data_IF_906744179413
#
_entry.id   IF_906744179413
#
_cell.length_a   1.000
_cell.length_b   1.000
_cell.length_c   1.000
_cell.angle_alpha   90.00
_cell.angle_beta   90.00
_cell.angle_gamma   90.00
#
_symmetry.space_group_name_H-M   'P 1'
#
loop_
_entity.id
_entity.type
_entity.pdbx_description
1 polymer ?
#
# COMPACT_ATOMS: atom_id res chain seq x y z
N UNK A 1 -2.31 1.02 -17.83
CA UNK A 1 -1.76 1.36 -16.48
C UNK A 1 -2.00 2.53 -16.76
N UNK A 2 -2.04 3.23 -15.32
CA UNK A 2 -2.26 4.51 -15.39
C UNK A 2 -0.87 5.33 -15.30
N UNK A 3 -0.62 6.66 -15.63
CA UNK A 3 0.70 7.26 -16.29
C UNK A 3 1.00 7.74 -14.83
N UNK A 4 0.75 7.33 -14.11
CA UNK A 4 1.13 8.52 -12.70
C UNK A 4 1.36 7.26 -11.41
N UNK A 5 1.89 5.78 -11.57
CA UNK A 5 2.53 5.26 -10.58
C UNK A 5 4.01 4.72 -10.75
N UNK A 6 4.25 4.78 -9.62
CA UNK A 6 5.69 4.50 -9.44
C UNK A 6 5.97 3.08 -8.80
N UNK A 7 6.61 2.21 -9.51
CA UNK A 7 7.12 0.71 -8.81
C UNK A 7 7.80 0.62 -7.88
N UNK A 8 7.65 0.69 -7.01
CA UNK A 8 8.52 -0.10 -5.72
C UNK A 8 8.99 -1.64 -5.77
N UNK A 9 8.71 -2.35 -6.60
CA UNK A 9 9.42 -3.78 -6.24
C UNK A 9 8.42 -4.72 -6.64
N UNK A 10 8.89 -5.81 -6.56
CA UNK A 10 7.90 -7.07 -6.75
C UNK A 10 8.48 -8.33 -5.36
N UNK A 11 7.13 -8.94 -5.06
CA UNK A 11 7.21 -9.99 -4.06
C UNK A 11 6.45 -11.17 -4.45
N UNK A 12 7.08 -12.44 -4.69
CA UNK A 12 6.48 -13.29 -5.24
C UNK A 12 6.32 -13.41 -6.98
N UNK A 13 6.68 -12.70 -7.42
CA UNK A 13 6.11 -11.84 -8.81
C UNK A 13 4.88 -10.92 -8.90
N UNK A 14 4.81 -10.84 -7.78
CA UNK A 14 3.80 -9.71 -8.00
C UNK A 14 4.11 -8.33 -7.91
N UNK A 15 3.93 -7.25 -8.68
CA UNK A 15 4.75 -5.89 -8.69
C UNK A 15 3.79 -5.12 -8.19
N UNK A 16 4.51 -4.26 -7.38
CA UNK A 16 3.77 -3.75 -6.35
C UNK A 16 3.92 -2.25 -6.86
N UNK A 17 3.24 -1.25 -6.39
CA UNK A 17 3.54 0.13 -7.46
C UNK A 17 3.07 1.15 -6.04
N UNK A 18 3.51 2.12 -6.04
CA UNK A 18 2.68 3.42 -5.60
C UNK A 18 2.01 4.42 -6.39
N UNK A 19 1.00 4.63 -5.97
CA UNK A 19 0.04 5.75 -6.88
C UNK A 19 0.75 7.14 -6.42
N UNK A 20 0.68 7.96 -7.03
CA UNK A 20 1.65 9.32 -7.13
C UNK A 20 0.90 10.18 -6.19
N UNK A 21 -0.49 10.07 -5.89
CA UNK A 21 -1.28 10.26 -4.57
C UNK A 21 -0.67 10.26 -3.66
N UNK A 22 -0.22 8.80 -3.05
CA UNK A 22 0.27 8.47 -2.05
C UNK A 22 0.99 9.81 -1.17
N UNK A 23 1.87 10.53 -1.65
CA UNK A 23 2.48 11.50 -1.27
C UNK A 23 1.54 12.90 -1.09
N UNK A 24 0.27 13.15 -1.32
CA UNK A 24 -0.60 13.56 -0.36
C UNK A 24 -0.80 13.34 0.93
N UNK A 25 -0.51 12.12 1.07
CA UNK A 25 -0.68 11.70 2.67
C UNK A 25 0.55 12.03 3.00
N UNK A 26 1.70 11.49 2.83
CA UNK A 26 3.07 11.99 2.88
C UNK A 26 3.11 13.74 3.35
N UNK A 27 2.83 14.40 2.74
CA UNK A 27 2.52 16.10 2.73
C UNK A 27 2.00 16.08 3.82
N UNK A 28 0.68 15.82 3.59
CA UNK A 28 -0.67 15.99 5.13
C UNK A 28 0.31 15.73 5.81
N UNK A 29 1.01 14.39 6.45
CA UNK A 29 1.61 14.10 7.69
C UNK A 29 2.70 15.08 8.29
N UNK A 30 3.78 15.53 7.04
CA UNK A 30 4.73 16.84 7.12
C UNK A 30 4.49 17.90 7.67
N UNK A 31 3.30 18.22 6.71
CA UNK A 31 2.42 19.87 7.27
C UNK A 31 1.71 19.80 8.39
N UNK A 32 1.03 18.33 9.09
CA UNK A 32 0.64 18.77 10.31
C UNK A 32 1.81 18.41 11.64
N UNK A 33 2.98 17.93 11.07
CA UNK A 33 3.51 17.66 12.04
C UNK A 33 4.48 19.19 12.25
N UNK A 34 4.95 19.76 11.06
CA UNK A 34 5.38 21.48 10.90
C UNK A 34 4.27 22.34 11.48
N UNK A 35 2.83 22.12 11.85
CA UNK A 35 1.96 23.19 12.58
C UNK A 35 1.81 22.87 13.80
N UNK A 36 2.28 21.65 14.39
CA UNK A 36 2.59 21.04 15.43
C UNK A 36 2.71 22.17 16.82
N UNK A 37 2.21 21.84 17.97
CA UNK A 37 3.22 22.88 18.60
C UNK A 37 4.30 21.91 19.91
N UNK A 38 4.16 20.72 19.39
CA UNK A 38 5.18 19.51 19.92
C UNK A 38 5.96 19.11 18.23
N UNK A 39 6.71 20.21 17.56
CA UNK A 39 7.18 20.23 16.51
C UNK A 39 9.15 19.96 16.94
N UNK A 40 9.23 19.07 16.35
CA UNK A 40 10.89 18.71 16.81
C UNK A 40 11.15 17.58 15.36
N UNK A 41 12.75 17.51 14.87
CA UNK A 41 12.95 16.33 14.18
C UNK A 41 12.87 15.46 14.46
N UNK A 42 12.95 14.99 15.83
CA UNK A 42 12.68 13.61 16.35
C UNK A 42 10.78 12.98 16.13
N UNK A 43 10.07 14.16 16.27
CA UNK A 43 8.46 13.73 15.92
C UNK A 43 7.97 13.69 14.96
N UNK A 44 8.61 14.39 13.87
CA UNK A 44 8.80 14.34 12.70
C UNK A 44 8.67 12.29 12.12
N UNK A 45 10.38 12.19 12.27
CA UNK A 45 10.54 11.56 11.95
C UNK A 45 10.12 9.92 12.01
N UNK A 46 9.61 9.97 13.61
CA UNK A 46 8.90 9.36 14.47
C UNK A 46 7.39 9.12 13.68
N UNK A 47 6.63 10.18 13.04
CA UNK A 47 5.50 9.99 12.17
C UNK A 47 5.84 9.40 11.09
N UNK A 48 6.73 9.78 10.34
CA UNK A 48 6.99 8.95 8.84
C UNK A 48 7.75 7.47 9.31
N UNK A 49 8.04 6.85 10.22
CA UNK A 49 8.22 5.62 10.64
C UNK A 49 7.13 4.79 11.08
N UNK A 50 6.02 5.49 11.47
CA UNK A 50 4.77 4.90 11.97
C UNK A 50 4.26 4.95 10.51
N UNK A 51 3.77 5.71 9.82
CA UNK A 51 3.33 5.96 8.54
C UNK A 51 4.28 4.88 7.31
N UNK A 52 5.15 4.33 7.15
CA UNK A 52 6.49 3.76 6.60
C UNK A 52 5.73 2.29 7.61
N UNK A 53 5.45 2.15 8.93
CA UNK A 53 5.36 0.91 9.27
C UNK A 53 3.41 0.47 8.98
N UNK A 54 2.92 1.59 8.79
CA UNK A 54 1.35 1.13 8.51
C UNK A 54 1.29 0.82 7.09
N UNK A 55 1.65 1.53 6.07
CA UNK A 55 2.04 1.09 4.85
C UNK A 55 2.87 -0.13 4.22
N UNK A 56 3.59 -0.38 5.38
CA UNK A 56 4.07 -1.93 5.08
C UNK A 56 3.54 -2.98 5.69
N UNK A 57 2.40 -2.88 7.09
CA UNK A 57 1.15 -3.73 7.38
C UNK A 57 -0.13 -3.66 6.28
N UNK A 58 -0.05 -3.05 6.32
CA UNK A 58 -0.95 -2.34 4.78
C UNK A 58 -0.80 -3.86 3.27
N UNK A 59 0.46 -3.59 3.00
CA UNK A 59 1.10 -4.11 1.54
C UNK A 59 1.03 -6.02 2.22
N UNK A 60 1.72 -6.09 3.55
CA UNK A 60 1.65 -7.46 3.95
C UNK A 60 0.22 -8.38 4.25
N UNK A 61 -1.18 -7.12 4.26
CA UNK A 61 -2.19 -7.93 4.74
C UNK A 61 -2.70 -8.22 2.98
N UNK A 62 -2.68 -7.34 1.80
CA UNK A 62 -3.15 -6.95 1.10
C UNK A 62 -1.74 -8.59 -0.17
N UNK A 63 -0.88 -8.88 0.02
CA UNK A 63 -0.36 -10.23 -0.14
C UNK A 63 -0.58 -11.30 0.29
N UNK A 64 -1.55 -10.91 1.50
CA UNK A 64 -1.96 -11.94 2.25
C UNK A 64 -3.44 -12.70 1.51
N UNK A 65 -3.54 -11.45 0.61
CA UNK A 65 -4.88 -12.10 -0.06
C UNK A 65 -4.42 -12.14 -1.42
N UNK A 66 -3.94 -11.80 -2.35
CA UNK A 66 -3.48 -12.67 -3.18
C UNK A 66 -2.33 -13.93 -2.59
N UNK A 67 -1.64 -13.86 -2.24
CA UNK A 67 -1.74 -15.38 -1.68
C UNK A 67 -2.75 -16.28 -1.53
N UNK A 68 -3.52 -16.04 -0.42
CA UNK A 68 -5.01 -17.00 -0.55
C UNK A 68 -5.20 -16.80 -1.70
N UNK A 69 -6.07 -16.29 -2.76
CA UNK A 69 -6.73 -16.49 -4.13
C UNK A 69 -5.25 -17.05 -4.98
N UNK A 70 -4.34 -17.28 -5.06
CA UNK A 70 -2.80 -17.74 -5.72
C UNK A 70 -3.21 -19.76 -5.21
N UNK A 71 -3.54 -19.78 -4.12
CA UNK A 71 -4.19 -21.05 -3.49
C UNK A 71 -5.66 -21.50 -4.26
N UNK A 72 -6.38 -20.84 -4.89
CA UNK A 72 -7.45 -21.09 -5.53
C UNK A 72 -7.59 -21.03 -7.09
N UNK A 73 -6.02 -20.35 -7.67
CA UNK A 73 -5.57 -20.86 -8.99
C UNK A 73 -5.49 -19.18 -9.63
N UNK A 74 -6.42 -18.31 -8.33
CA UNK A 74 -6.64 -16.84 -9.21
C UNK A 74 -4.86 -15.95 -9.01
N UNK A 75 -3.97 -15.77 -9.97
CA UNK A 75 -3.02 -14.74 -10.22
C UNK A 75 -3.50 -13.29 -9.50
N UNK A 76 -3.15 -12.53 -9.01
CA UNK A 76 -3.17 -11.34 -8.90
C UNK A 76 -1.60 -10.85 -9.60
N UNK A 77 -2.46 -9.65 -10.56
CA UNK A 77 -1.43 -9.15 -11.61
C UNK A 77 -0.77 -7.89 -11.34
N UNK A 78 -1.04 -7.40 -10.05
CA UNK A 78 -0.29 -6.10 -9.92
C UNK A 78 -1.12 -5.30 -8.12
N UNK A 79 -0.19 -5.27 -7.54
CA UNK A 79 -0.97 -4.59 -6.06
C UNK A 79 -0.58 -2.77 -6.11
N UNK A 80 -1.29 -1.90 -6.28
CA UNK A 80 -1.10 -0.61 -6.45
C UNK A 80 -1.78 0.09 -4.84
N UNK A 81 -0.82 0.94 -4.08
CA UNK A 81 -1.43 1.67 -2.91
C UNK A 81 -1.15 2.91 -3.38
N UNK A 82 -2.08 3.28 -2.46
CA UNK A 82 -3.13 3.61 -2.28
C UNK A 82 -3.14 5.45 -0.85
N UNK A 83 -3.10 6.61 -0.81
CA UNK A 83 -3.38 6.93 0.40
C UNK A 83 -4.59 6.71 1.63
N UNK A 84 -4.96 5.64 0.94
CA UNK A 84 -6.49 5.19 2.30
C UNK A 84 -5.98 3.66 1.81
N UNK A 85 -5.21 2.59 1.37
CA UNK A 85 -4.98 1.06 1.34
C UNK A 85 -4.29 1.14 0.12
N UNK A 86 -3.86 -0.51 -0.20
CA UNK A 86 -3.93 -1.19 -1.34
C UNK A 86 -4.59 -1.54 -1.90
N UNK A 87 -4.75 -1.54 -3.43
CA UNK A 87 -5.50 -2.64 -4.25
C UNK A 87 -5.09 -3.53 -5.29
N UNK A 88 -5.52 -4.85 -4.75
CA UNK A 88 -4.78 -5.74 -5.48
C UNK A 88 -5.81 -6.38 -6.92
N UNK A 89 -5.11 -6.06 -7.58
CA UNK A 89 -5.60 -6.41 -9.27
C UNK A 89 -5.36 -7.83 -9.40
N UNK A 90 -6.38 -8.35 -9.24
CA UNK A 90 -7.34 -9.77 -9.60
C UNK A 90 -7.38 -9.98 -10.69
N UNK A 91 -6.79 -11.43 -11.66
CA UNK A 91 -6.91 -11.93 -13.18
C UNK A 91 -8.15 -12.05 -13.17
N UNK A 92 -9.22 -12.43 -12.21
CA UNK A 92 -10.33 -12.41 -12.19
C UNK A 92 -11.03 -12.05 -10.91
N UNK A 93 -12.28 -11.83 -10.67
CA UNK A 93 -13.04 -11.52 -9.54
C UNK A 93 -13.49 -13.16 -9.27
N UNK A 94 -13.26 -13.55 -7.73
CA UNK A 94 -13.15 -15.02 -7.74
C UNK A 94 -15.26 -14.82 -7.25
N UNK A 95 -15.61 -16.18 -7.31
CA UNK A 95 -16.50 -16.54 -7.55
C UNK A 95 -17.33 -16.17 -5.72
N UNK A 96 -16.24 -16.71 -4.93
CA UNK A 96 -16.71 -16.28 -3.74
C UNK A 96 -15.44 -15.52 -2.92
N UNK A 97 -16.08 -14.52 -2.27
CA UNK A 97 -15.51 -13.11 -1.58
C UNK A 97 -14.39 -13.98 -0.61
N UNK A 98 -14.89 -15.03 0.14
CA UNK A 98 -14.10 -15.45 0.95
C UNK A 98 -12.60 -16.48 0.13
N UNK A 99 -12.43 -16.78 -1.09
CA UNK A 99 -11.05 -17.12 -1.46
C UNK A 99 -10.09 -16.26 -1.65
N UNK A 100 -10.31 -14.71 -1.27
CA UNK A 100 -9.08 -14.16 -1.10
C UNK A 100 -8.83 -13.68 0.55
N UNK A 101 -9.49 -14.34 1.50
CA UNK A 101 -9.36 -13.82 2.60
C UNK A 101 -8.45 -14.89 3.24
#
# INVERSE_FOLDING_TARGET
MSRFTLRLGAVKGIPIYLHWSFWLLVLWVVLDSFFSPYFSVGFLVWRLLLLLGLVGSVILHELGHAMAALKYGIPTRDITMYPFGGVASLARIPDKPLQEL
#
